data_IF_946168513773
#
_entry.id   IF_946168513773
#
_cell.length_a   1.000
_cell.length_b   1.000
_cell.length_c   1.000
_cell.angle_alpha   90.00
_cell.angle_beta   90.00
_cell.angle_gamma   90.00
#
_symmetry.space_group_name_H-M   'P 1'
#
loop_
_entity.id
_entity.type
_entity.pdbx_description
1 polymer ?
#
# COMPACT_ATOMS: atom_id res chain seq x y z
N UNK A 1 -17.69 17.48 -13.65
CA UNK A 1 -17.84 16.44 -14.88
C UNK A 1 -18.78 15.94 -14.08
N UNK A 2 -20.22 15.39 -13.88
CA UNK A 2 -20.89 14.62 -12.77
C UNK A 2 -20.50 13.02 -13.34
N UNK A 3 -19.50 12.20 -12.46
CA UNK A 3 -19.19 11.24 -12.83
C UNK A 3 -19.78 10.04 -11.91
N UNK A 4 -20.35 9.33 -11.61
CA UNK A 4 -21.33 8.16 -10.90
C UNK A 4 -19.37 6.98 -11.19
N UNK A 5 -19.43 6.64 -10.08
CA UNK A 5 -18.66 5.33 -9.69
C UNK A 5 -19.02 4.25 -8.67
N UNK A 6 -18.81 3.42 -9.18
CA UNK A 6 -18.76 1.79 -8.39
C UNK A 6 -17.19 1.63 -7.42
N UNK A 7 -16.33 2.34 -7.85
CA UNK A 7 -14.75 1.90 -7.18
C UNK A 7 -14.41 3.18 -8.01
N UNK A 8 -13.49 3.14 -6.97
CA UNK A 8 -12.19 4.24 -7.03
C UNK A 8 -10.73 4.00 -6.08
N UNK A 9 -10.21 3.85 -7.12
CA UNK A 9 -8.49 3.72 -6.38
C UNK A 9 -7.86 4.84 -7.84
N UNK A 10 -6.78 5.21 -6.85
CA UNK A 10 -5.42 5.67 -7.52
C UNK A 10 -4.59 5.04 -7.83
N UNK A 11 -4.67 4.67 -9.45
CA UNK A 11 -3.60 4.64 -10.01
C UNK A 11 -2.33 5.46 -9.90
N UNK A 12 -0.95 5.02 -9.78
CA UNK A 12 0.28 6.09 -9.53
C UNK A 12 1.24 5.10 -10.62
N UNK A 13 2.17 5.78 -11.40
CA UNK A 13 3.64 5.65 -11.83
C UNK A 13 4.54 6.13 -11.40
N UNK A 14 5.63 5.26 -11.65
CA UNK A 14 6.92 5.82 -10.73
C UNK A 14 7.62 7.21 -11.72
N UNK A 15 7.31 8.30 -11.71
CA UNK A 15 7.74 9.37 -12.26
C UNK A 15 7.99 10.12 -11.97
N UNK A 16 8.88 11.66 -11.83
CA UNK A 16 9.07 12.25 -11.00
C UNK A 16 8.73 14.22 -11.73
N UNK A 17 7.68 13.93 -10.72
CA UNK A 17 6.81 13.96 -9.64
C UNK A 17 5.58 12.30 -10.09
N UNK A 18 5.68 11.80 -9.53
CA UNK A 18 4.98 10.03 -9.11
C UNK A 18 3.67 11.31 -9.94
N UNK A 19 3.02 10.47 -11.26
CA UNK A 19 1.77 10.30 -11.79
C UNK A 19 0.15 9.38 -11.44
N UNK A 20 -0.62 10.48 -11.30
CA UNK A 20 -1.45 9.90 -10.51
C UNK A 20 -3.00 9.88 -11.20
N UNK A 21 -3.77 8.83 -11.16
CA UNK A 21 -4.99 8.83 -11.99
C UNK A 21 -6.22 7.94 -10.94
N UNK A 22 -7.12 8.67 -11.37
CA UNK A 22 -8.77 8.17 -10.76
C UNK A 22 -9.01 6.97 -11.47
N UNK A 23 -9.52 6.20 -11.03
CA UNK A 23 -9.71 5.12 -12.07
C UNK A 23 -11.61 5.01 -12.13
N UNK A 24 -12.19 5.54 -12.50
CA UNK A 24 -13.87 5.33 -12.63
C UNK A 24 -14.60 4.27 -13.33
N UNK A 25 -14.90 3.64 -12.97
CA UNK A 25 -15.24 2.11 -13.95
C UNK A 25 -13.93 1.91 -14.98
N UNK A 26 -14.18 2.28 -16.22
CA UNK A 26 -13.21 2.17 -17.21
C UNK A 26 -13.16 3.21 -17.78
N UNK A 27 -12.69 4.28 -17.06
CA UNK A 27 -11.85 5.25 -17.33
C UNK A 27 -11.05 5.51 -16.04
N UNK A 28 -9.72 6.50 -17.01
CA UNK A 28 -8.30 6.76 -16.26
C UNK A 28 -8.62 8.51 -16.31
N UNK A 29 -8.97 9.53 -15.07
CA UNK A 29 -8.89 10.67 -15.35
C UNK A 29 -7.30 11.22 -14.18
N UNK A 30 -6.56 11.61 -14.76
CA UNK A 30 -5.11 12.37 -14.17
C UNK A 30 -5.67 13.55 -13.44
N UNK A 31 -5.14 13.03 -11.74
CA UNK A 31 -5.54 13.98 -10.91
C UNK A 31 -4.11 14.69 -10.69
N UNK A 32 -3.12 14.59 -11.37
CA UNK A 32 -1.73 15.79 -11.06
C UNK A 32 -2.15 17.36 -11.69
N UNK A 33 -2.81 16.80 -12.79
CA UNK A 33 -3.58 18.31 -13.39
C UNK A 33 -4.84 19.35 -12.65
N UNK A 34 -5.14 18.42 -11.28
CA UNK A 34 -6.25 19.00 -10.97
C UNK A 34 -5.44 19.62 -8.93
N UNK A 35 -4.24 19.65 -9.03
CA UNK A 35 -3.79 20.50 -7.96
C UNK A 35 -3.73 21.62 -8.04
N UNK A 36 -4.03 22.92 -7.07
CA UNK A 36 -4.14 23.99 -7.17
C UNK A 36 -5.61 24.31 -7.44
N UNK A 37 -7.03 23.27 -8.38
CA UNK A 37 -8.01 23.28 -8.21
C UNK A 37 -9.07 22.88 -7.03
N UNK A 38 -9.96 23.70 -7.41
CA UNK A 38 -11.30 23.02 -6.45
C UNK A 38 -11.17 21.63 -6.82
N UNK A 39 -11.58 20.36 -5.93
CA UNK A 39 -11.77 18.96 -5.90
C UNK A 39 -12.95 19.05 -4.63
N UNK A 40 -13.66 17.92 -5.43
CA UNK A 40 -15.17 17.80 -4.37
C UNK A 40 -15.84 15.83 -4.35
N UNK A 41 -14.94 15.34 -3.76
CA UNK A 41 -15.71 13.62 -3.55
C UNK A 41 -16.95 13.58 -2.64
N UNK A 42 -18.20 13.23 -3.18
CA UNK A 42 -19.21 12.74 -2.60
C UNK A 42 -19.94 11.23 -2.53
N UNK A 43 -20.02 10.97 -1.32
CA UNK A 43 -20.53 9.67 -1.30
C UNK A 43 -22.33 9.47 -1.34
N UNK A 44 -22.21 8.58 -2.06
CA UNK A 44 -23.59 8.64 -2.92
C UNK A 44 -24.37 7.62 -2.19
N UNK A 45 -24.21 7.25 -0.90
CA UNK A 45 -24.94 6.34 0.26
C UNK A 45 -24.85 4.98 -0.42
N UNK A 46 -23.82 4.51 -1.22
CA UNK A 46 -23.83 2.93 -1.20
C UNK A 46 -22.61 2.80 -1.45
N UNK A 47 -22.65 1.07 -0.77
CA UNK A 47 -21.55 0.61 -0.73
C UNK A 47 -21.69 -0.76 -1.15
N UNK A 48 -20.64 -1.26 -2.83
CA UNK A 48 -20.76 -2.15 -3.42
C UNK A 48 -19.61 -3.20 -3.24
N UNK A 49 -19.66 -4.93 -2.66
CA UNK A 49 -18.32 -5.30 -2.92
C UNK A 49 -18.15 -5.12 -3.79
N UNK A 50 -16.93 -5.22 -3.93
CA UNK A 50 -15.25 -5.33 -5.49
C UNK A 50 -14.90 -7.08 -6.02
N UNK A 51 -15.89 -7.82 -5.11
CA UNK A 51 -15.81 -8.94 -5.54
C UNK A 51 -17.38 -9.60 -6.17
N UNK A 52 -18.20 -9.68 -5.35
CA UNK A 52 -19.82 -9.71 -5.86
C UNK A 52 -20.49 -8.70 -6.41
N UNK A 53 -20.16 -7.27 -6.66
CA UNK A 53 -21.07 -6.26 -6.78
C UNK A 53 -22.13 -5.87 -5.54
N UNK A 54 -22.40 -6.70 -4.82
CA UNK A 54 -23.90 -6.62 -3.83
C UNK A 54 -23.68 -5.92 -2.81
N UNK A 55 -24.57 -4.90 -2.56
CA UNK A 55 -25.14 -3.87 -1.74
C UNK A 55 -24.57 -3.90 -0.79
N UNK A 56 -23.62 -3.73 -0.08
CA UNK A 56 -23.37 -4.02 1.76
C UNK A 56 -23.84 -2.81 2.24
N UNK A 57 -23.49 -2.85 3.89
CA UNK A 57 -23.98 -1.50 4.66
C UNK A 57 -22.23 -1.17 5.50
N UNK A 58 -21.13 -2.11 5.44
CA UNK A 58 -19.85 -1.96 5.89
C UNK A 58 -18.83 -2.32 4.74
N UNK A 59 -17.70 -2.07 4.49
CA UNK A 59 -16.76 -2.18 3.70
C UNK A 59 -15.92 -3.02 4.42
N UNK A 60 -15.59 -4.73 4.65
CA UNK A 60 -14.51 -5.24 5.30
C UNK A 60 -13.57 -5.59 4.34
N UNK A 61 -12.30 -5.59 4.86
CA UNK A 61 -10.78 -5.90 4.12
C UNK A 61 -10.70 -5.16 2.85
N UNK A 62 -11.20 -3.75 3.21
CA UNK A 62 -11.06 -2.29 1.94
C UNK A 62 -11.86 -3.02 1.02
N UNK A 63 -13.36 -3.32 0.63
CA UNK A 63 -14.04 -3.66 -0.67
C UNK A 63 -14.48 -5.10 -0.06
N UNK A 64 -14.41 -5.68 0.59
CA UNK A 64 -15.94 -6.57 0.65
C UNK A 64 -16.96 -6.79 1.64
N UNK A 65 -17.88 -7.58 0.91
CA UNK A 65 -19.37 -7.58 1.75
C UNK A 65 -18.93 -9.10 2.76
N UNK A 66 -19.63 -9.01 3.97
CA UNK A 66 -18.54 -9.96 5.08
C UNK A 66 -18.70 -11.36 4.52
N UNK A 67 -20.00 -12.35 3.45
CA UNK A 67 -19.40 -13.53 2.81
C UNK A 67 -18.21 -13.51 2.25
N UNK A 68 -18.19 -12.49 1.45
CA UNK A 68 -17.27 -12.40 0.72
C UNK A 68 -15.72 -12.61 1.59
N UNK A 69 -15.31 -11.43 2.54
CA UNK A 69 -14.57 -11.47 3.31
C UNK A 69 -14.52 -12.86 4.13
N UNK A 70 -15.55 -14.11 4.43
CA UNK A 70 -15.05 -14.67 5.70
C UNK A 70 -14.74 -15.91 4.35
N UNK A 71 -14.98 -15.57 2.70
CA UNK A 71 -14.56 -17.13 1.73
C UNK A 71 -13.06 -16.47 1.34
N UNK A 72 -13.33 -15.64 0.87
CA UNK A 72 -12.19 -15.13 -0.17
C UNK A 72 -10.46 -15.50 0.85
N UNK A 73 -9.20 -15.76 -0.14
CA UNK A 73 -7.64 -16.15 0.23
C UNK A 73 -7.63 -14.52 0.48
N UNK A 74 -7.55 -13.67 -0.10
CA UNK A 74 -7.23 -12.27 -0.34
C UNK A 74 -7.93 -12.03 0.95
N UNK A 75 -8.94 -12.22 1.82
CA UNK A 75 -9.42 -12.27 3.12
C UNK A 75 -8.52 -12.54 4.10
N UNK A 76 -8.05 -13.64 3.74
CA UNK A 76 -7.41 -14.37 5.25
C UNK A 76 -6.53 -13.61 5.95
N UNK A 77 -6.09 -14.45 7.40
CA UNK A 77 -5.65 -13.62 7.93
C UNK A 77 -3.97 -14.32 7.95
N UNK A 78 -3.84 -14.89 7.10
CA UNK A 78 -2.40 -15.03 6.34
C UNK A 78 -2.08 -14.00 5.16
N UNK A 79 -3.06 -12.95 4.79
CA UNK A 79 -2.53 -12.00 4.16
C UNK A 79 -1.85 -10.80 5.23
N UNK A 80 -2.56 -10.32 6.55
CA UNK A 80 -1.55 -10.05 7.50
C UNK A 80 -0.66 -10.39 7.95
N UNK A 81 -0.79 -11.50 8.16
CA UNK A 81 0.69 -12.33 8.82
C UNK A 81 1.10 -13.41 7.94
N UNK A 82 1.73 -13.06 7.18
CA UNK A 82 2.29 -14.06 6.15
C UNK A 82 2.56 -15.43 6.56
N UNK A 83 3.38 -15.09 7.56
CA UNK A 83 4.23 -16.29 8.58
C UNK A 83 2.99 -17.35 9.08
N UNK A 84 2.02 -17.37 8.99
CA UNK A 84 0.76 -18.14 9.55
C UNK A 84 0.15 -18.91 7.97
N UNK A 85 1.09 -18.47 6.87
CA UNK A 85 0.50 -19.29 5.78
C UNK A 85 0.33 -20.67 6.24
N UNK A 86 -0.91 -20.74 5.52
CA UNK A 86 -1.57 -22.76 5.83
C UNK A 86 -1.90 -23.25 4.27
N UNK A 87 -0.97 -22.95 3.42
CA UNK A 87 -1.12 -23.50 2.20
C UNK A 87 -0.22 -24.69 1.72
N UNK A 88 0.55 -25.09 2.45
CA UNK A 88 1.39 -26.26 2.44
C UNK A 88 0.90 -27.39 3.97
N UNK A 89 -0.78 -26.82 4.35
CA UNK A 89 -1.25 -27.06 5.16
C UNK A 89 -2.35 -27.96 4.80
N UNK A 90 -2.46 -27.76 3.33
CA UNK A 90 -3.93 -27.97 2.68
C UNK A 90 -4.56 -27.49 2.88
N UNK A 91 -4.85 -26.22 3.49
CA UNK A 91 -6.29 -25.69 4.06
C UNK A 91 -6.50 -24.25 3.71
N UNK A 92 -5.55 -23.80 2.39
CA UNK A 92 -5.70 -22.65 2.09
C UNK A 92 -7.42 -22.25 1.37
N UNK A 93 -7.78 -21.24 2.07
CA UNK A 93 -9.23 -20.69 1.02
C UNK A 93 -9.11 -21.06 -0.35
N UNK A 94 -8.30 -20.44 -1.19
CA UNK A 94 -8.70 -20.76 -2.55
C UNK A 94 -7.17 -21.14 -2.85
N UNK A 95 -6.88 -22.32 -3.41
CA UNK A 95 -5.12 -22.64 -3.38
C UNK A 95 -4.83 -22.07 -4.85
N UNK A 96 -5.69 -22.75 -5.86
CA UNK A 96 -5.50 -21.70 -6.78
C UNK A 96 -4.88 -20.32 -7.16
N UNK A 97 -5.63 -19.20 -6.16
CA UNK A 97 -4.76 -18.00 -5.60
C UNK A 97 -4.00 -17.92 -4.79
N UNK A 98 -3.58 -18.64 -4.42
CA UNK A 98 -3.00 -19.05 -3.99
C UNK A 98 -1.48 -19.13 -4.53
N UNK A 99 -1.67 -20.32 -5.47
CA UNK A 99 -0.37 -20.10 -6.24
C UNK A 99 -0.27 -18.87 -7.45
N UNK A 100 -1.27 -18.42 -7.40
CA UNK A 100 -1.04 -17.47 -8.70
C UNK A 100 0.11 -16.15 -7.53
N UNK A 101 -0.34 -15.76 -6.62
CA UNK A 101 -0.54 -14.94 -5.65
C UNK A 101 0.63 -14.90 -4.46
N UNK A 102 0.73 -16.06 -3.90
CA UNK A 102 1.55 -16.49 -2.73
C UNK A 102 2.49 -17.64 -3.08
N UNK A 103 2.15 -17.96 -3.81
CA UNK A 103 3.90 -19.04 -4.34
C UNK A 103 4.33 -18.74 -5.16
N UNK A 104 4.42 -17.60 -5.39
CA UNK A 104 5.57 -16.45 -6.46
C UNK A 104 6.41 -15.72 -5.77
N UNK A 105 7.80 -15.62 -6.38
CA UNK A 105 8.82 -14.22 -6.28
C UNK A 105 7.90 -13.17 -5.13
N UNK A 106 8.07 -12.39 -4.14
CA UNK A 106 8.03 -11.54 -3.34
C UNK A 106 9.67 -11.14 -3.24
N UNK A 107 9.26 -9.42 -2.93
CA UNK A 107 10.46 -8.65 -2.36
C UNK A 107 10.22 -8.13 -0.72
N UNK A 108 11.21 -7.81 0.04
CA UNK A 108 11.85 -7.58 1.13
C UNK A 108 12.41 -6.44 0.92
N UNK A 109 12.05 -5.35 0.87
CA UNK A 109 12.18 -3.88 0.96
C UNK A 109 12.31 -2.89 2.26
N UNK A 110 13.20 -2.18 2.17
CA UNK A 110 13.00 -0.91 3.43
C UNK A 110 12.54 0.57 2.58
N UNK A 111 11.84 0.83 3.27
CA UNK A 111 11.21 2.29 2.64
C UNK A 111 11.41 3.29 3.62
N UNK A 112 11.35 4.18 3.61
CA UNK A 112 11.21 5.86 4.32
C UNK A 112 9.93 6.06 4.01
N UNK A 113 9.19 6.44 4.67
CA UNK A 113 7.78 7.46 4.58
C UNK A 113 7.99 8.27 5.80
N UNK A 114 7.94 7.85 7.22
CA UNK A 114 7.80 8.78 7.98
C UNK A 114 8.90 7.99 8.76
N UNK A 115 9.95 7.70 8.69
CA UNK A 115 11.28 6.88 9.31
C UNK A 115 11.05 5.71 8.41
N UNK A 116 12.48 5.22 8.36
CA UNK A 116 12.41 3.90 7.68
C UNK A 116 12.18 2.68 8.36
N UNK A 117 11.16 1.39 7.55
CA UNK A 117 10.89 0.31 7.98
C UNK A 117 10.85 -0.53 6.95
N UNK A 118 10.50 -2.12 7.46
CA UNK A 118 10.61 -3.10 6.40
C UNK A 118 9.09 -2.96 6.03
N UNK A 119 9.37 -3.41 4.78
CA UNK A 119 8.02 -4.24 4.11
C UNK A 119 7.97 -5.26 3.05
N UNK A 120 7.11 -6.10 3.04
CA UNK A 120 7.04 -6.83 1.53
C UNK A 120 5.86 -7.14 0.66
N UNK A 121 6.53 -7.12 -0.27
CA UNK A 121 5.76 -7.54 -1.65
C UNK A 121 5.77 -8.37 -2.96
N UNK A 122 4.77 -8.69 -3.80
CA UNK A 122 5.23 -9.59 -4.75
C UNK A 122 5.69 -8.58 -5.55
N UNK A 123 6.74 -9.74 -6.25
CA UNK A 123 7.54 -8.90 -7.63
C UNK A 123 6.97 -7.95 -8.48
N UNK A 124 6.14 -8.73 -8.61
CA UNK A 124 5.14 -7.79 -9.91
C UNK A 124 4.20 -6.23 -8.97
N UNK A 125 4.70 -6.09 -7.74
CA UNK A 125 3.81 -4.91 -7.22
C UNK A 125 4.71 -3.79 -7.00
N UNK A 126 6.25 -3.99 -7.47
CA UNK A 126 6.89 -3.15 -7.55
C UNK A 126 6.98 -2.41 -8.38
N UNK A 127 6.86 -0.82 -8.41
CA UNK A 127 7.03 -0.05 -7.37
C UNK A 127 6.22 0.67 -6.71
N UNK A 128 4.76 -0.37 -7.30
CA UNK A 128 3.52 0.91 -6.74
C UNK A 128 3.12 0.52 -5.10
N UNK A 129 3.61 -0.33 -4.54
CA UNK A 129 3.44 -0.84 -2.99
C UNK A 129 4.17 0.59 -2.46
N UNK A 130 5.41 0.97 -2.72
CA UNK A 130 6.69 1.53 -2.09
C UNK A 130 5.49 3.05 -2.48
N UNK A 131 4.76 3.22 -3.76
CA UNK A 131 3.88 4.34 -3.74
C UNK A 131 2.18 4.73 -2.83
N UNK A 132 2.47 3.73 -3.15
CA UNK A 132 1.01 3.37 -1.97
C UNK A 132 1.09 3.88 -0.76
N UNK A 133 2.44 3.52 -0.21
CA UNK A 133 3.02 3.95 1.22
C UNK A 133 3.22 5.72 1.57
N UNK A 134 3.74 5.81 0.52
CA UNK A 134 3.98 7.34 0.51
C UNK A 134 5.64 7.75 0.90
N UNK A 135 6.33 6.27 0.32
CA UNK A 135 8.01 6.18 0.34
C UNK A 135 8.51 7.70 -0.18
N UNK A 136 9.44 8.00 0.27
CA UNK A 136 10.18 9.11 -0.46
C UNK A 136 11.56 8.55 -0.68
N UNK A 137 11.98 7.02 -0.32
CA UNK A 137 12.79 6.64 -0.43
C UNK A 137 12.44 4.81 -0.62
N UNK A 138 13.12 3.99 -1.70
CA UNK A 138 12.96 3.24 -1.04
C UNK A 138 13.70 1.91 -2.17
N UNK A 139 14.34 0.40 -1.27
CA UNK A 139 15.41 -0.44 -1.45
C UNK A 139 14.93 -1.53 -1.49
N UNK A 140 14.52 -2.87 -2.14
CA UNK A 140 14.79 -3.67 -2.34
C UNK A 140 16.28 -4.33 -1.71
N UNK A 141 15.78 -5.39 -0.59
CA UNK A 141 17.26 -6.17 0.24
C UNK A 141 17.11 -7.63 0.08
N UNK A 142 15.67 -8.05 -0.40
CA UNK A 142 15.90 -9.66 -0.19
C UNK A 142 15.03 -10.10 -1.59
N UNK A 143 15.16 -11.11 -2.16
CA UNK A 143 13.97 -11.91 -2.93
C UNK A 143 14.21 -13.07 -2.09
N UNK A 144 12.33 -13.47 -2.00
CA UNK A 144 12.18 -14.71 -1.25
C UNK A 144 11.29 -15.52 -2.06
N UNK A 145 10.85 -17.37 -2.32
CA UNK A 145 10.14 -17.46 -3.55
C UNK A 145 8.73 -17.61 -3.22
N UNK A 146 8.58 -17.23 -1.64
CA UNK A 146 6.82 -17.28 -1.43
C UNK A 146 6.52 -16.09 -0.62
N UNK A 147 5.18 -16.38 -0.40
CA UNK A 147 4.90 -14.63 0.72
C UNK A 147 5.01 -15.31 1.78
N UNK A 148 5.20 -16.55 2.61
CA UNK A 148 5.42 -17.10 3.85
C UNK A 148 6.47 -16.78 3.76
N UNK A 149 7.52 -16.91 2.91
CA UNK A 149 9.06 -16.80 3.74
C UNK A 149 9.38 -15.28 3.73
N UNK A 150 8.73 -14.32 2.98
CA UNK A 150 8.43 -12.84 3.39
C UNK A 150 8.16 -12.71 4.44
N UNK A 151 7.16 -13.26 5.19
CA UNK A 151 6.88 -13.02 6.35
C UNK A 151 7.91 -13.27 7.36
N UNK A 152 8.44 -14.27 7.67
CA UNK A 152 9.16 -14.74 8.33
C UNK A 152 10.61 -13.98 8.53
N UNK A 153 10.76 -14.02 6.95
CA UNK A 153 11.96 -12.36 7.00
C UNK A 153 11.17 -10.92 7.60
N UNK A 154 10.07 -10.52 7.61
CA UNK A 154 9.84 -9.43 7.61
C UNK A 154 9.69 -9.35 9.49
N UNK A 155 9.42 -10.35 9.86
CA UNK A 155 9.19 -10.54 11.39
C UNK A 155 10.42 -10.61 11.90
N UNK A 156 11.47 -11.25 11.02
CA UNK A 156 13.11 -10.85 11.74
C UNK A 156 13.59 -9.93 11.49
N UNK A 157 13.77 -9.12 10.30
CA UNK A 157 13.90 -7.61 10.54
C UNK A 157 13.42 -6.63 11.19
N UNK A 158 12.04 -6.59 12.07
CA UNK A 158 10.96 -6.29 12.05
C UNK A 158 11.56 -5.79 13.49
N UNK A 159 12.36 -6.72 14.13
CA UNK A 159 13.00 -6.28 15.73
C UNK A 159 14.42 -5.14 15.66
N UNK A 160 14.36 -5.04 14.58
CA UNK A 160 15.39 -3.63 14.34
C UNK A 160 15.14 -2.35 13.92
N UNK A 161 13.83 -2.40 13.16
CA UNK A 161 13.50 -1.71 12.80
C UNK A 161 12.14 -0.98 12.83
N UNK A 162 11.12 0.12 13.20
CA UNK A 162 10.56 0.39 13.23
C UNK A 162 9.50 -0.40 12.12
N UNK A 163 8.05 -0.97 12.70
CA UNK A 163 7.23 -1.70 11.81
C UNK A 163 5.94 -0.30 11.40
N UNK A 164 5.91 0.31 11.81
CA UNK A 164 4.70 1.40 11.59
C UNK A 164 4.80 2.90 10.94
N UNK A 165 3.76 2.70 9.71
CA UNK A 165 4.21 4.51 9.22
C UNK A 165 3.69 5.40 10.44
N UNK A 166 3.94 6.61 10.61
CA UNK A 166 3.11 7.47 11.48
C UNK A 166 2.71 8.49 10.29
N UNK A 167 1.11 8.07 9.83
CA UNK A 167 0.44 8.84 8.38
C UNK A 167 0.07 9.94 8.87
N UNK A 168 0.69 10.57 9.98
CA UNK A 168 0.19 12.18 10.46
C UNK A 168 1.28 12.93 9.59
N UNK A 169 2.91 12.11 10.52
CA UNK A 169 4.28 12.43 9.99
C UNK A 169 4.67 12.42 8.69
N UNK A 170 4.08 11.58 7.87
CA UNK A 170 3.87 11.40 6.60
C UNK A 170 3.42 12.37 6.02
N UNK A 171 2.13 13.22 5.91
CA UNK A 171 1.50 14.49 5.64
C UNK A 171 2.10 15.82 6.23
N UNK A 172 2.57 15.78 6.74
CA UNK A 172 3.53 16.72 7.27
C UNK A 172 4.56 17.10 6.67
N UNK A 173 5.30 16.45 5.74
CA UNK A 173 6.29 16.67 5.17
C UNK A 173 7.27 15.69 4.40
N UNK A 174 8.51 15.69 3.94
CA UNK A 174 9.41 14.40 3.55
C UNK A 174 9.97 13.83 4.50
N UNK A 175 10.10 12.78 4.90
CA UNK A 175 10.90 12.21 6.04
C UNK A 175 12.39 12.42 5.35
N UNK A 176 13.51 13.29 6.64
CA UNK A 176 14.55 13.59 6.65
C UNK A 176 15.54 11.54 5.56
N UNK A 177 16.46 12.37 3.98
CA UNK A 177 16.89 11.42 3.79
C UNK A 177 17.70 10.14 4.96
N UNK A 178 17.78 9.03 4.16
CA UNK A 178 18.44 8.44 5.12
C UNK A 178 19.36 7.27 4.33
N UNK A 179 20.95 6.73 4.41
CA UNK A 179 21.26 6.00 3.54
C UNK A 179 20.97 4.21 3.97
N UNK A 180 19.63 4.28 3.15
CA UNK A 180 19.54 3.06 2.74
C UNK A 180 20.01 2.08 2.89
N UNK A 181 21.01 1.88 2.29
CA UNK A 181 22.32 0.83 1.94
C UNK A 181 23.32 0.34 2.66
N UNK A 182 23.42 1.47 3.66
CA UNK A 182 24.14 1.39 5.21
C UNK A 182 23.06 0.55 6.37
N UNK A 183 21.46 0.83 6.15
CA UNK A 183 20.88 0.67 6.76
C UNK A 183 19.97 -0.79 6.72
N UNK A 184 20.81 -1.69 5.20
CA UNK A 184 20.56 -2.69 4.65
C UNK A 184 21.62 -4.09 5.23
N UNK A 185 22.98 -3.37 4.81
CA UNK A 185 23.97 -4.03 5.50
C UNK A 185 24.40 -3.75 7.30
N UNK A 186 23.84 -3.25 7.51
CA UNK A 186 23.41 -3.19 9.20
C UNK A 186 22.44 -3.93 9.66
N UNK A 187 21.15 -4.67 8.93
CA UNK A 187 20.55 -5.43 9.12
C UNK A 187 20.78 -7.15 9.08
N UNK A 188 21.70 -6.77 7.51
CA UNK A 188 21.89 -8.45 7.58
C UNK A 188 23.41 -8.64 8.29
N UNK A 189 23.62 -7.73 9.19
CA UNK A 189 25.08 -7.95 9.93
C UNK A 189 23.96 -8.61 11.43
N UNK A 190 23.24 -7.69 11.76
CA UNK A 190 22.64 -8.16 12.95
C UNK A 190 21.65 -9.32 12.90
N UNK A 191 21.03 -9.31 11.95
CA UNK A 191 20.45 -10.22 11.61
C UNK A 191 20.71 -11.60 10.75
N UNK A 192 22.10 -11.51 10.78
CA UNK A 192 22.58 -12.69 9.44
C UNK A 192 22.42 -14.16 9.73
N UNK A 193 22.46 -14.57 11.23
CA UNK A 193 22.92 -15.49 12.20
C UNK A 193 21.22 -15.88 11.82
N UNK A 194 19.96 -15.28 12.11
CA UNK A 194 18.71 -15.79 11.78
C UNK A 194 18.19 -15.64 9.85
N UNK A 195 18.87 -14.99 9.71
CA UNK A 195 18.78 -14.99 7.79
C UNK A 195 19.19 -16.74 7.03
N UNK A 196 20.25 -16.74 7.70
CA UNK A 196 21.50 -18.08 7.41
C UNK A 196 19.68 -19.38 8.33
N UNK A 197 19.76 -19.11 9.07
CA UNK A 197 18.74 -19.88 9.71
C UNK A 197 17.47 -20.48 8.57
N UNK A 198 16.93 -19.41 8.26
CA UNK A 198 15.82 -19.08 7.44
C UNK A 198 16.18 -19.95 5.99
N UNK A 199 17.70 -20.01 5.63
CA UNK A 199 17.77 -20.12 4.47
C UNK A 199 18.03 -21.89 4.91
N UNK A 200 18.22 -22.26 5.73
CA UNK A 200 18.44 -23.71 5.98
C UNK A 200 17.54 -24.66 5.97
N UNK A 201 16.10 -23.67 6.40
CA UNK A 201 14.76 -24.10 6.72
C UNK A 201 14.09 -24.27 5.14
N UNK A 202 14.69 -23.49 4.52
CA UNK A 202 13.45 -22.99 2.95
C UNK A 202 14.71 -23.33 1.62
N UNK A 203 15.88 -23.18 1.94
CA UNK A 203 16.73 -23.26 0.73
C UNK A 203 17.67 -22.30 0.35
N UNK A 204 18.79 -22.02 -0.02
CA UNK A 204 19.82 -21.13 -0.42
C UNK A 204 18.56 -19.76 -1.19
N UNK A 205 18.30 -20.84 -2.45
CA UNK A 205 17.65 -19.84 -3.73
C UNK A 205 16.52 -19.50 -3.04
N UNK A 206 16.05 -20.03 -2.44
CA UNK A 206 14.20 -19.18 -1.36
C UNK A 206 14.41 -18.06 -0.59
N UNK A 207 15.43 -17.33 -0.66
CA UNK A 207 15.98 -16.75 0.24
C UNK A 207 17.36 -16.12 0.06
N UNK A 208 17.25 -14.83 -1.27
CA UNK A 208 18.80 -14.06 -1.62
C UNK A 208 18.61 -12.46 -1.14
N UNK A 209 19.44 -12.58 -0.45
CA UNK A 209 19.83 -11.21 -0.73
C UNK A 209 20.25 -10.48 -2.11
N UNK A 210 19.47 -8.71 -1.86
CA UNK A 210 19.66 -8.29 -3.00
C UNK A 210 20.98 -6.82 -2.77
N UNK A 211 22.24 -7.14 -2.69
CA UNK A 211 23.53 -6.46 -2.39
C UNK A 211 23.31 -5.50 -3.49
N UNK A 212 23.41 -5.83 -4.88
CA UNK A 212 23.59 -4.61 -5.60
C UNK A 212 22.54 -3.55 -6.13
N UNK A 213 21.46 -3.79 -5.30
CA UNK A 213 20.26 -2.76 -5.59
C UNK A 213 20.67 -1.14 -5.06
N UNK A 214 20.27 -0.51 -5.55
CA UNK A 214 20.49 1.30 -5.47
C UNK A 214 19.30 1.40 -5.34
N UNK A 215 19.27 2.45 -3.65
CA UNK A 215 17.90 3.45 -3.41
C UNK A 215 17.20 4.17 -4.80
N UNK A 216 16.06 3.93 -4.74
CA UNK A 216 15.47 4.80 -5.83
C UNK A 216 14.46 5.86 -4.51
N UNK A 217 14.50 7.09 -5.09
CA UNK A 217 14.18 8.13 -4.88
C UNK A 217 13.03 8.75 -5.29
N UNK A 218 11.75 8.96 -4.62
CA UNK A 218 10.16 8.97 -4.84
C UNK A 218 9.96 10.97 -4.49
N UNK A 219 9.69 11.46 -5.67
CA UNK A 219 8.99 12.75 -5.32
C UNK A 219 7.53 12.58 -5.85
N UNK A 220 6.85 13.37 -4.74
CA UNK A 220 5.37 13.33 -5.04
C UNK A 220 5.13 14.75 -5.33
N UNK A 221 3.48 14.78 -5.96
CA UNK A 221 3.12 16.07 -6.49
C UNK A 221 2.66 16.64 -5.25
N UNK A 222 3.49 17.44 -4.28
CA UNK A 222 2.39 18.35 -3.78
C UNK A 222 2.96 19.39 -4.06
N UNK A 223 1.92 20.28 -3.72
CA UNK A 223 1.96 22.39 -3.61
C UNK A 223 2.90 22.54 -2.12
N UNK A 224 1.73 22.25 -1.88
CA UNK A 224 1.83 22.76 0.07
C UNK A 224 1.46 21.07 1.20
N UNK A 225 1.82 21.00 1.99
CA UNK A 225 1.46 20.56 2.79
C UNK A 225 0.48 21.21 3.57
N UNK A 226 -0.38 20.34 4.43
CA UNK A 226 -1.41 20.88 5.31
C UNK A 226 -1.33 21.30 6.57
N UNK A 227 -1.28 22.44 6.86
CA UNK A 227 -1.07 23.84 8.30
C UNK A 227 -1.54 22.60 9.19
N UNK A 228 -2.75 22.01 9.26
CA UNK A 228 -3.38 20.96 9.84
C UNK A 228 -3.91 19.98 9.74
N UNK A 229 -3.57 18.60 9.96
CA UNK A 229 -4.35 17.25 9.58
C UNK A 229 -5.38 16.91 10.06
N UNK A 230 -6.54 16.89 9.61
CA UNK A 230 -7.86 16.40 9.81
C UNK A 230 -8.29 15.72 8.78
N UNK A 231 -8.77 14.42 8.92
CA UNK A 231 -9.39 13.29 8.31
C UNK A 231 -10.28 13.39 7.98
N UNK A 232 -10.75 13.57 6.55
CA UNK A 232 -12.43 13.45 6.33
C UNK A 232 -12.78 11.93 6.50
N UNK A 233 -13.99 11.84 6.92
CA UNK A 233 -14.80 10.48 6.79
C UNK A 233 -15.94 10.80 6.09
N UNK A 234 -16.13 9.79 5.20
CA UNK A 234 -17.55 9.95 4.01
C UNK A 234 -18.09 9.39 5.02
N UNK A 235 -18.43 8.48 6.10
CA UNK A 235 -19.24 7.86 7.00
C UNK A 235 -20.48 8.63 7.67
N UNK A 236 -19.70 10.30 8.05
CA UNK A 236 -20.28 10.71 8.96
C UNK A 236 -20.42 12.28 8.03
N UNK A 237 -19.66 12.63 7.49
CA UNK A 237 -20.22 13.75 6.38
C UNK A 237 -19.75 12.98 4.81
N UNK A 238 -20.67 12.56 3.87
CA UNK A 238 -20.91 12.58 2.63
C UNK A 238 -20.22 13.31 2.02
N UNK A 239 -19.33 14.45 2.23
CA UNK A 239 -18.61 15.49 1.23
C UNK A 239 -17.00 15.41 1.80
N UNK A 240 -16.31 15.60 0.74
CA UNK A 240 -14.59 16.14 1.11
C UNK A 240 -14.48 17.01 -0.04
N UNK A 241 -14.22 18.38 0.25
CA UNK A 241 -13.84 19.34 -0.54
C UNK A 241 -12.91 20.52 -0.21
N UNK A 242 -12.10 21.23 -1.20
CA UNK A 242 -11.28 21.93 -0.94
C UNK A 242 -10.78 22.23 -2.45
N UNK A 243 -9.26 22.78 -2.10
CA UNK A 243 -8.19 23.02 -2.97
C UNK A 243 -7.73 21.76 -2.78
N UNK A 244 -7.45 20.89 -3.69
CA UNK A 244 -6.46 19.81 -3.80
C UNK A 244 -4.94 20.53 -3.87
N UNK A 245 -3.64 20.34 -2.88
CA UNK A 245 -2.86 20.73 -2.64
C UNK A 245 -1.28 19.75 -2.71
N UNK A 246 -2.06 18.62 -2.59
CA UNK A 246 -0.89 17.77 -3.35
C UNK A 246 -1.63 16.11 -3.16
N UNK A 247 -0.84 14.92 -3.40
CA UNK A 247 -1.40 13.88 -3.07
C UNK A 247 0.21 13.07 -3.10
N UNK A 248 -0.01 12.54 -1.64
CA UNK A 248 1.17 11.48 -1.59
C UNK A 248 0.68 10.35 -0.89
N UNK A 249 1.27 9.00 -1.46
CA UNK A 249 0.72 7.38 -1.63
C UNK A 249 -0.98 7.32 -1.48
N UNK A 250 -1.44 6.93 -0.87
CA UNK A 250 -3.03 6.94 -0.81
C UNK A 250 -3.75 8.29 -0.44
N UNK A 251 -3.01 9.06 0.17
CA UNK A 251 -3.72 10.04 0.45
C UNK A 251 -4.12 11.48 -0.56
N UNK A 252 -5.40 12.04 -0.72
CA UNK A 252 -5.54 13.85 -1.27
C UNK A 252 -5.47 14.65 -0.18
N UNK A 253 -4.73 15.56 -0.52
CA UNK A 253 -4.77 16.79 0.36
C UNK A 253 -5.09 17.74 0.14
N UNK A 254 -6.34 18.25 0.75
CA UNK A 254 -6.64 19.38 0.67
C UNK A 254 -6.43 20.56 1.14
N UNK A 255 -6.34 21.83 1.02
CA UNK A 255 -6.57 23.11 2.01
C UNK A 255 -7.16 23.00 3.41
N UNK A 256 -8.17 21.93 3.05
CA UNK A 256 -9.38 21.84 4.20
C UNK A 256 -9.18 20.34 5.18
N UNK A 257 -8.25 19.92 4.47
CA UNK A 257 -8.23 17.95 5.37
C UNK A 257 -7.92 16.98 4.24
N UNK A 258 -7.90 16.12 4.43
CA UNK A 258 -6.58 15.20 3.71
C UNK A 258 -7.92 13.82 3.89
N UNK A 259 -7.72 13.17 3.01
CA UNK A 259 -8.43 11.87 2.63
C UNK A 259 -7.54 10.58 2.34
N UNK A 260 -7.70 9.51 2.84
CA UNK A 260 -7.32 7.86 2.32
C UNK A 260 -7.93 7.53 1.54
N UNK A 261 -8.26 7.76 -0.02
CA UNK A 261 -8.71 6.83 -0.79
C UNK A 261 -8.88 5.49 -0.67
N UNK A 262 -7.91 4.88 -0.53
CA UNK A 262 -8.09 2.99 -0.07
C UNK A 262 -9.04 2.94 0.75
N UNK A 263 -9.25 3.56 1.66
CA UNK A 263 -10.46 3.40 2.68
C UNK A 263 -12.16 3.14 1.93
N UNK A 264 -11.91 3.72 0.63
CA UNK A 264 -13.48 3.95 0.43
C UNK A 264 -13.43 3.32 -1.04
N UNK A 265 -12.59 2.79 -1.05
CA UNK A 265 -12.30 1.62 -2.24
C UNK A 265 -13.46 1.14 -2.62
N UNK A 266 -14.82 0.86 -2.03
CA UNK A 266 -16.26 0.02 -2.56
C UNK A 266 -17.14 0.81 -2.31
N UNK A 267 -16.58 1.98 -1.89
CA UNK A 267 -17.81 3.55 -1.98
C UNK A 267 -18.61 3.61 -3.29
N UNK A 268 -19.60 3.77 -3.90
CA UNK A 268 -20.04 4.81 -4.72
C UNK A 268 -20.10 6.41 -4.63
N UNK A 269 -18.66 6.75 -5.19
CA UNK A 269 -18.43 8.08 -5.09
C UNK A 269 -19.37 9.15 -6.19
N UNK A 270 -19.03 10.39 -6.34
CA UNK A 270 -19.21 11.68 -7.35
C UNK A 270 -17.82 12.65 -7.39
N UNK A 271 -17.17 12.48 -8.08
CA UNK A 271 -15.86 13.30 -8.13
C UNK A 271 -16.26 14.60 -9.12
N UNK A 272 -16.03 15.61 -8.59
CA UNK A 272 -16.77 17.07 -9.21
C UNK A 272 -14.58 18.49 -9.51
N UNK A 273 -14.58 18.14 -10.27
CA UNK A 273 -13.26 18.83 -10.71
C UNK A 273 -13.67 20.40 -11.62
#
# INVERSE_FOLDING_TARGET
VDRRQRQMCIRDSLEAPVQYAFRLDDQEIPVNPLIGKSLRLEYLGAIHCTHCGRKTKTSFSQGYCYPCMQKLAQCDICIMSPERCHYDAGTCREPSWGEQFCMTDHVVYLANSSGVKVGITRGTQVPTRWLDQGASQALPILRVATRQQSGFVEDLLRSQVADKTNWRALLKGDAAPVDLAAVRDQLFDSCGEGLLELQQRFGLQAIQPLSDQQPVEIAYPIEAYPAKITSFNLDKNPIAEGTLIGIKGQYLMFDTGVINIRKYTAYQLAVYA
#
